data_IF_938990660341
#
_entry.id   IF_938990660341
#
_cell.length_a   1.000
_cell.length_b   1.000
_cell.length_c   1.000
_cell.angle_alpha   90.00
_cell.angle_beta   90.00
_cell.angle_gamma   90.00
#
_symmetry.space_group_name_H-M   'P 1'
#
loop_
_entity.id
_entity.type
_entity.pdbx_description
1 polymer ?
#
# COMPACT_ATOMS: atom_id res chain seq x y z
N UNK A 1 -11.88 -5.45 8.91
CA UNK A 1 -11.56 -3.40 8.75
C UNK A 1 -11.31 -3.43 7.83
N UNK A 2 -11.46 -1.91 7.28
CA UNK A 2 -10.92 -0.83 6.14
C UNK A 2 -9.56 0.00 6.31
N UNK A 3 -8.93 0.00 5.48
CA UNK A 3 -7.61 0.51 6.17
C UNK A 3 -7.68 1.35 4.42
N UNK A 4 -6.94 2.73 4.96
CA UNK A 4 -6.10 3.64 3.68
C UNK A 4 -5.27 4.87 4.40
N UNK A 5 -4.51 5.48 2.98
CA UNK A 5 -3.85 6.69 3.72
C UNK A 5 -4.84 7.99 3.51
N UNK A 6 -4.33 8.96 5.08
CA UNK A 6 -4.82 10.29 4.31
C UNK A 6 -4.61 10.94 2.98
N UNK A 7 -4.78 11.21 2.82
CA UNK A 7 -4.63 12.62 2.01
C UNK A 7 -4.45 14.32 2.21
N UNK A 8 -4.73 14.96 3.48
CA UNK A 8 -5.30 15.55 3.49
C UNK A 8 -5.94 16.37 5.30
N UNK A 9 -5.52 17.23 6.06
CA UNK A 9 -5.73 17.36 7.12
C UNK A 9 -7.50 17.84 7.33
N UNK A 10 -7.84 19.12 6.61
CA UNK A 10 -8.76 19.15 6.85
C UNK A 10 -10.16 18.83 6.61
N UNK A 11 -10.17 17.03 5.82
CA UNK A 11 -10.98 16.08 5.55
C UNK A 11 -10.61 15.16 6.74
N UNK A 12 -10.10 15.07 7.52
CA UNK A 12 -9.68 13.93 8.91
C UNK A 12 -11.00 13.27 9.21
N UNK A 13 -12.27 13.82 9.14
CA UNK A 13 -13.28 13.45 9.64
C UNK A 13 -14.01 12.88 8.69
N UNK A 14 -13.55 12.83 7.42
CA UNK A 14 -14.58 12.27 6.59
C UNK A 14 -13.95 10.75 6.03
N UNK A 15 -12.82 10.49 6.47
CA UNK A 15 -12.36 9.02 6.35
C UNK A 15 -13.24 8.43 7.49
N UNK A 16 -14.19 7.59 7.11
CA UNK A 16 -15.07 5.96 7.68
C UNK A 16 -14.57 5.25 8.05
N UNK A 17 -13.12 4.36 8.43
CA UNK A 17 -12.12 3.54 8.28
C UNK A 17 -12.20 3.41 9.53
N UNK A 18 -11.38 1.98 9.82
CA UNK A 18 -10.91 1.09 10.94
C UNK A 18 -9.85 1.72 11.10
N UNK A 19 -9.12 1.53 10.53
CA UNK A 19 -7.67 2.41 10.71
C UNK A 19 -7.04 3.16 9.59
N UNK A 20 -6.33 4.82 10.21
CA UNK A 20 -6.09 5.89 9.42
C UNK A 20 -4.33 5.62 8.97
N UNK A 21 -3.96 5.38 7.88
CA UNK A 21 -2.68 5.32 7.31
C UNK A 21 -1.96 6.24 7.35
N UNK A 22 -1.37 6.99 8.42
CA UNK A 22 -0.26 8.10 8.44
C UNK A 22 0.90 8.16 7.78
N UNK A 23 0.90 8.97 6.27
CA UNK A 23 2.23 9.19 5.63
C UNK A 23 3.17 9.95 6.92
N UNK A 24 4.46 9.56 6.56
CA UNK A 24 5.61 10.20 7.23
C UNK A 24 6.86 10.65 6.72
N UNK A 25 7.73 11.72 7.27
CA UNK A 25 8.79 11.70 6.34
C UNK A 25 9.65 10.16 5.42
N UNK A 26 9.37 9.26 6.21
CA UNK A 26 9.85 7.56 5.78
C UNK A 26 8.92 7.56 5.03
N UNK A 27 8.06 7.58 4.34
CA UNK A 27 7.25 7.26 3.37
C UNK A 27 7.70 7.64 2.06
N UNK A 28 8.03 6.11 1.43
CA UNK A 28 8.70 6.38 0.24
C UNK A 28 8.22 7.13 -0.92
N UNK A 29 6.66 7.22 -1.31
CA UNK A 29 6.32 7.77 -2.22
C UNK A 29 4.64 8.28 -1.79
N UNK A 30 4.18 9.60 -1.56
CA UNK A 30 3.65 10.08 -1.33
C UNK A 30 3.06 11.50 -1.55
N UNK A 31 2.06 12.57 -1.35
CA UNK A 31 1.49 13.94 -1.86
C UNK A 31 1.88 14.70 -0.94
N UNK A 32 1.19 13.51 0.15
CA UNK A 32 1.01 14.42 1.52
C UNK A 32 1.92 13.47 2.82
N UNK A 33 2.38 14.32 3.87
CA UNK A 33 2.35 13.68 4.88
C UNK A 33 2.60 14.20 6.36
N UNK A 34 2.41 13.94 7.66
CA UNK A 34 2.48 14.47 8.58
C UNK A 34 3.45 14.62 9.46
N UNK A 35 3.61 15.63 9.66
CA UNK A 35 4.87 15.86 11.07
C UNK A 35 4.38 15.46 12.50
N UNK A 36 5.34 15.36 13.41
CA UNK A 36 5.20 14.37 14.79
C UNK A 36 4.04 15.20 15.24
N UNK A 37 4.39 16.19 15.52
CA UNK A 37 3.64 17.51 16.30
C UNK A 37 1.64 17.32 16.08
N UNK A 38 1.70 16.84 14.52
CA UNK A 38 0.48 16.73 14.07
C UNK A 38 -0.72 15.62 14.56
N UNK A 39 0.21 14.39 15.36
CA UNK A 39 0.02 13.39 16.12
C UNK A 39 -1.09 13.33 16.85
N UNK A 40 -1.25 14.94 17.60
CA UNK A 40 -2.23 15.14 18.47
C UNK A 40 -3.61 15.19 17.65
N UNK A 41 -3.73 15.45 16.60
CA UNK A 41 -5.03 15.81 16.01
C UNK A 41 -5.88 14.38 15.55
N UNK A 42 -4.95 13.03 15.99
CA UNK A 42 -5.98 11.86 15.79
C UNK A 42 -5.87 10.86 16.98
N UNK A 43 -5.80 11.64 18.04
CA UNK A 43 -6.18 10.61 19.40
C UNK A 43 -7.62 9.53 19.89
N UNK A 44 -8.36 9.92 18.62
CA UNK A 44 -9.81 9.89 19.16
C UNK A 44 -9.89 8.89 17.51
N UNK A 45 -8.69 8.04 16.86
CA UNK A 45 -8.61 7.16 15.71
C UNK A 45 -7.78 6.38 15.73
N UNK A 46 -7.77 4.80 15.14
CA UNK A 46 -6.77 4.53 15.48
C UNK A 46 -5.73 4.67 14.20
N UNK A 47 -4.73 4.85 14.05
CA UNK A 47 -4.10 5.31 13.13
C UNK A 47 -2.45 4.19 12.84
N UNK A 48 -2.27 4.28 11.92
CA UNK A 48 -0.81 3.99 11.18
C UNK A 48 -0.07 4.14 10.86
N UNK A 49 1.49 4.51 11.30
CA UNK A 49 2.78 5.30 10.81
C UNK A 49 3.10 4.61 9.46
N UNK A 50 3.59 5.24 8.10
CA UNK A 50 3.61 4.54 7.06
C UNK A 50 5.29 4.78 7.17
N UNK A 51 6.06 3.93 7.21
CA UNK A 51 7.61 3.90 7.49
C UNK A 51 8.29 3.07 5.58
N UNK A 52 7.61 2.66 5.18
CA UNK A 52 7.63 1.79 3.84
C UNK A 52 9.49 2.27 2.62
N UNK A 53 9.77 3.65 3.60
CA UNK A 53 11.16 3.58 2.62
C UNK A 53 12.50 2.73 3.04
N UNK A 54 12.50 2.71 1.88
CA UNK A 54 14.82 1.85 2.09
C UNK A 54 15.24 2.70 2.56
N UNK A 55 15.76 2.59 3.99
CA UNK A 55 16.40 3.31 5.11
C UNK A 55 17.38 3.27 4.72
N UNK A 56 18.43 4.61 4.59
CA UNK A 56 19.72 4.33 4.55
C UNK A 56 20.60 4.28 5.93
N UNK A 57 22.02 4.44 6.31
CA UNK A 57 22.49 3.89 7.26
C UNK A 57 22.84 5.04 7.84
N UNK A 58 23.32 6.60 7.07
CA UNK A 58 22.72 7.89 7.71
C UNK A 58 21.48 8.54 8.38
N UNK A 59 20.30 7.68 7.61
CA UNK A 59 19.10 8.18 8.32
C UNK A 59 18.66 6.75 9.73
N UNK A 60 19.32 5.99 9.40
CA UNK A 60 19.11 5.25 10.98
C UNK A 60 18.80 6.02 12.51
N UNK A 61 20.20 6.77 12.65
CA UNK A 61 19.59 7.60 14.18
C UNK A 61 18.27 8.69 14.02
N UNK A 62 17.70 9.16 12.99
CA UNK A 62 17.25 9.88 12.79
C UNK A 62 15.75 9.35 12.88
N UNK A 63 15.36 8.26 12.57
CA UNK A 63 14.42 6.55 12.40
C UNK A 63 14.03 6.73 14.29
N UNK A 64 15.56 5.83 14.59
CA UNK A 64 15.16 6.32 15.82
C UNK A 64 15.15 6.73 16.73
N UNK A 65 15.41 8.29 16.44
CA UNK A 65 14.47 9.05 17.19
C UNK A 65 13.43 9.56 16.70
N UNK A 66 12.47 9.39 15.76
CA UNK A 66 11.31 9.83 15.12
C UNK A 66 10.83 8.36 16.25
N UNK A 67 10.93 7.38 16.45
CA UNK A 67 10.11 6.60 16.52
C UNK A 67 9.95 6.13 18.38
N UNK A 68 11.37 7.35 18.55
CA UNK A 68 10.88 7.42 20.29
C UNK A 68 10.26 8.49 20.48
N UNK A 69 9.95 9.27 19.87
CA UNK A 69 9.09 10.36 19.95
C UNK A 69 7.26 10.03 19.79
N UNK A 70 7.55 8.88 19.12
CA UNK A 70 5.99 8.22 18.73
C UNK A 70 5.27 7.40 19.59
N UNK A 71 6.65 7.26 20.56
CA UNK A 71 6.23 6.43 22.20
C UNK A 71 5.17 7.32 22.76
N UNK A 72 5.22 8.52 22.87
CA UNK A 72 3.91 9.26 23.58
C UNK A 72 2.82 9.29 22.82
N UNK A 73 2.18 9.07 21.87
CA UNK A 73 1.15 8.89 21.17
C UNK A 73 0.56 7.37 20.78
N UNK A 74 -1.06 7.18 20.65
CA UNK A 74 -1.50 6.13 20.61
C UNK A 74 -1.49 5.33 19.24
N UNK A 75 -0.55 4.71 18.75
CA UNK A 75 -0.30 4.48 17.32
C UNK A 75 -0.44 2.67 16.97
N UNK A 76 -1.28 2.46 16.80
CA UNK A 76 -1.87 0.95 16.54
C UNK A 76 -0.79 -0.26 15.49
N UNK A 77 -0.69 0.62 14.35
CA UNK A 77 0.45 0.04 13.90
C UNK A 77 1.63 0.80 13.29
N UNK A 78 3.01 0.39 12.96
CA UNK A 78 4.08 0.86 11.61
C UNK A 78 4.06 -0.42 10.69
N UNK A 79 3.94 0.62 10.03
CA UNK A 79 3.79 -0.27 8.47
C UNK A 79 5.35 0.33 7.83
N UNK A 80 5.73 -0.76 7.18
CA UNK A 80 7.68 -0.78 7.15
C UNK A 80 7.78 -1.59 5.59
N UNK A 81 8.80 -1.57 4.79
CA UNK A 81 9.44 -2.16 3.65
C UNK A 81 11.00 -2.80 4.53
N UNK A 82 10.70 -2.05 5.04
CA UNK A 82 12.62 -2.26 5.38
C UNK A 82 12.82 -2.81 6.94
N UNK A 83 13.76 -3.98 6.66
CA UNK A 83 14.00 -4.39 8.20
C UNK A 83 14.37 -3.86 9.53
N UNK A 84 15.55 -2.47 8.97
CA UNK A 84 15.88 -1.74 10.33
C UNK A 84 14.70 -1.27 11.36
N UNK A 85 13.81 -1.27 10.19
CA UNK A 85 12.77 -0.48 11.02
C UNK A 85 11.66 -1.20 12.29
N UNK A 86 11.86 -3.12 11.43
CA UNK A 86 11.22 -3.91 12.53
C UNK A 86 12.77 -3.69 13.51
N UNK A 87 13.72 -4.14 12.98
CA UNK A 87 15.22 -4.06 14.38
C UNK A 87 14.86 -2.95 15.20
N UNK A 88 14.44 -1.49 15.28
CA UNK A 88 14.23 -0.34 16.01
C UNK A 88 13.17 -0.68 16.76
N UNK A 89 11.74 -1.32 16.58
CA UNK A 89 11.06 -1.14 16.49
C UNK A 89 10.45 -2.38 17.93
N UNK A 90 11.53 -3.47 17.80
CA UNK A 90 12.11 -4.64 18.29
C UNK A 90 12.50 -4.26 19.75
N UNK A 91 13.53 -2.98 19.34
CA UNK A 91 14.72 -2.47 20.39
C UNK A 91 13.54 -1.92 21.47
N UNK A 92 12.66 -1.07 21.03
CA UNK A 92 11.49 -0.70 22.00
C UNK A 92 10.18 -1.06 22.03
N UNK A 93 10.62 -2.44 22.57
CA UNK A 93 9.20 -3.74 22.61
C UNK A 93 7.85 -3.18 22.07
N UNK A 94 7.76 -3.12 20.77
CA UNK A 94 7.04 -2.76 19.50
C UNK A 94 6.88 -3.70 18.36
N UNK A 95 7.28 -4.68 18.34
CA UNK A 95 6.67 -5.65 17.48
C UNK A 95 5.83 -6.13 17.32
N UNK A 96 5.04 -6.05 17.88
CA UNK A 96 3.69 -6.59 17.62
C UNK A 96 3.05 -5.67 16.93
N UNK A 97 3.02 -4.13 17.13
CA UNK A 97 2.63 -3.09 16.28
C UNK A 97 3.41 -3.10 14.57
N UNK A 98 4.23 -4.17 14.51
CA UNK A 98 4.66 -3.88 13.57
C UNK A 98 4.10 -4.79 12.12
N UNK A 99 4.09 -4.31 10.61
CA UNK A 99 3.24 -4.63 9.53
C UNK A 99 4.34 -4.56 8.14
N UNK A 100 4.47 -5.27 7.73
CA UNK A 100 5.42 -5.74 6.74
C UNK A 100 4.64 -5.57 5.55
N UNK A 101 5.24 -4.39 4.86
CA UNK A 101 4.85 -4.20 3.26
C UNK A 101 5.38 -4.26 2.34
N UNK A 102 5.72 -5.55 2.22
CA UNK A 102 7.28 -6.50 0.92
C UNK A 102 6.61 -5.68 -0.45
N UNK A 103 4.90 -5.65 -0.43
CA UNK A 103 4.22 -5.21 -1.47
C UNK A 103 4.57 -6.79 -3.06
N UNK A 104 5.58 -7.60 -3.43
CA UNK A 104 5.70 -8.50 -3.72
C UNK A 104 6.22 -9.79 -3.35
N UNK A 105 6.30 -9.89 -2.38
CA UNK A 105 7.58 -11.00 -1.56
C UNK A 105 6.68 -11.88 -0.54
N UNK A 106 4.98 -11.74 -0.17
CA UNK A 106 4.55 -12.21 0.62
C UNK A 106 3.11 -13.01 0.24
N UNK A 107 4.00 -14.46 -0.31
CA UNK A 107 3.19 -15.21 -1.54
C UNK A 107 2.53 -16.50 -0.57
N UNK A 108 2.94 -17.45 0.32
CA UNK A 108 2.69 -17.94 0.57
C UNK A 108 2.25 -17.89 2.22
N UNK A 109 1.06 -18.63 2.44
CA UNK A 109 0.97 -19.08 4.35
C UNK A 109 1.89 -19.30 4.85
N UNK A 110 3.16 -20.04 4.39
CA UNK A 110 4.46 -20.25 5.38
C UNK A 110 4.61 -19.20 5.65
N UNK A 111 5.32 -18.12 4.77
CA UNK A 111 5.93 -16.93 4.90
C UNK A 111 5.50 -16.12 5.77
N UNK A 112 3.75 -15.61 5.62
CA UNK A 112 2.81 -15.41 6.95
C UNK A 112 2.83 -15.97 7.89
N UNK A 113 3.00 -16.87 8.17
CA UNK A 113 3.02 -18.01 9.65
C UNK A 113 3.89 -17.08 10.28
N UNK A 114 5.41 -17.46 9.35
CA UNK A 114 6.46 -17.27 9.89
C UNK A 114 6.68 -15.40 10.38
N UNK A 115 6.23 -14.53 9.77
CA UNK A 115 6.23 -13.11 10.03
C UNK A 115 5.53 -13.26 11.43
N UNK A 116 4.21 -13.85 11.15
CA UNK A 116 3.15 -13.87 12.03
C UNK A 116 3.82 -14.17 13.61
N UNK A 117 4.66 -15.46 14.01
CA UNK A 117 5.15 -15.88 15.01
C UNK A 117 6.48 -15.12 15.51
N UNK A 118 6.91 -13.97 14.59
CA UNK A 118 7.60 -12.68 14.93
C UNK A 118 7.07 -11.71 15.42
N UNK A 119 5.60 -12.05 15.53
CA UNK A 119 5.18 -10.85 15.91
C UNK A 119 4.60 -9.83 14.67
N UNK A 120 5.02 -9.94 13.73
CA UNK A 120 4.89 -9.35 12.34
C UNK A 120 3.84 -9.29 11.53
N UNK A 121 2.73 -8.81 11.24
CA UNK A 121 1.81 -8.67 10.35
C UNK A 121 2.24 -8.56 8.97
N UNK A 122 1.41 -9.53 7.92
CA UNK A 122 2.20 -8.59 6.77
C UNK A 122 1.18 -8.07 5.78
N UNK A 123 1.20 -7.37 4.74
CA UNK A 123 0.45 -7.19 3.34
C UNK A 123 0.73 -8.34 2.93
N UNK A 124 -0.51 -9.45 2.01
CA UNK A 124 -0.47 -10.19 1.19
C UNK A 124 -0.36 -9.62 -0.36
N UNK A 125 0.79 -10.29 -1.06
CA UNK A 125 0.83 -10.19 -2.34
C UNK A 125 -0.32 -9.52 -3.44
N UNK A 126 -0.37 -8.86 -3.83
CA UNK A 126 -1.28 -8.93 -4.88
C UNK A 126 -0.65 -9.81 -6.51
N UNK A 127 -0.02 -10.62 -6.18
CA UNK A 127 0.71 -11.55 -7.65
C UNK A 127 -0.17 -12.60 -7.06
N UNK A 128 -1.23 -13.28 -6.51
CA UNK A 128 -2.03 -14.11 -5.96
C UNK A 128 -3.35 -14.65 -6.93
N UNK A 129 -3.64 -16.40 -6.66
CA UNK A 129 -4.70 -16.68 -7.46
C UNK A 129 -5.45 -16.11 -6.38
N UNK A 130 -6.77 -16.22 -6.47
CA UNK A 130 -7.84 -16.44 -5.40
C UNK A 130 -7.85 -17.47 -4.66
N UNK A 131 -7.43 -18.59 -4.77
CA UNK A 131 -7.45 -19.77 -4.15
C UNK A 131 -6.11 -19.25 -3.08
N UNK A 132 -5.21 -19.13 -3.45
CA UNK A 132 -4.14 -18.63 -2.36
C UNK A 132 -4.32 -17.69 -1.70
N UNK A 133 -4.78 -16.60 -1.81
CA UNK A 133 -5.60 -15.73 -1.45
C UNK A 133 -6.23 -15.79 -0.32
N UNK A 134 -7.10 -17.05 -0.18
CA UNK A 134 -8.33 -17.62 0.32
C UNK A 134 -7.53 -17.96 1.46
N UNK A 135 -6.71 -19.41 0.97
CA UNK A 135 -5.79 -19.72 2.15
C UNK A 135 -4.88 -18.84 3.12
N UNK A 136 -4.64 -17.80 2.54
CA UNK A 136 -3.84 -16.91 3.55
C UNK A 136 -4.57 -15.67 4.18
N UNK A 137 -6.10 -15.72 3.54
CA UNK A 137 -7.03 -14.46 4.21
C UNK A 137 -7.17 -15.67 5.57
N UNK A 138 -7.20 -17.02 5.81
CA UNK A 138 -7.89 -17.88 7.04
C UNK A 138 -6.26 -17.50 8.14
N UNK A 139 -5.66 -16.57 7.70
CA UNK A 139 -4.89 -16.77 8.70
C UNK A 139 -4.72 -15.11 9.09
N UNK A 140 -5.22 -14.65 10.11
CA UNK A 140 -6.20 -13.28 10.66
C UNK A 140 -5.32 -12.71 10.80
N UNK A 141 -5.65 -11.29 10.86
CA UNK A 141 -5.18 -10.17 11.67
C UNK A 141 -3.99 -9.54 10.43
N UNK A 142 -3.65 -10.06 8.84
CA UNK A 142 -3.25 -9.94 8.07
C UNK A 142 -3.83 -8.39 6.89
N UNK A 143 -2.92 -7.85 6.49
CA UNK A 143 -3.39 -6.78 5.29
C UNK A 143 -3.99 -7.44 4.25
N UNK A 144 -4.92 -7.07 3.12
CA UNK A 144 -5.15 -7.46 1.86
C UNK A 144 -5.17 -6.42 1.18
N UNK A 145 -4.12 -6.45 0.02
CA UNK A 145 -4.69 -5.41 -1.15
C UNK A 145 -5.86 -5.24 -1.77
N UNK A 146 -6.59 -4.07 -1.78
CA UNK A 146 -8.27 -4.73 -2.03
C UNK A 146 -8.03 -3.59 -3.22
N UNK A 147 -7.86 -2.25 -3.47
CA UNK A 147 -7.84 -1.25 -4.49
C UNK A 147 -7.05 -0.28 -4.24
N UNK A 148 -6.53 0.04 -5.77
CA UNK A 148 -5.65 0.60 -5.94
C UNK A 148 -4.36 0.48 -6.85
N UNK A 149 -3.22 1.51 -7.26
CA UNK A 149 -1.93 1.07 -7.93
C UNK A 149 -1.04 0.47 -6.87
N UNK A 150 -0.77 -0.68 -7.48
CA UNK A 150 0.61 -1.54 -6.78
C UNK A 150 1.82 -1.47 -7.44
N UNK A 151 2.90 -1.81 -6.73
CA UNK A 151 4.13 -1.31 -7.41
C UNK A 151 4.60 -2.46 -8.04
N UNK A 152 5.03 -2.48 -8.98
CA UNK A 152 6.01 -3.52 -10.06
C UNK A 152 7.44 -3.36 -9.89
N UNK A 153 7.97 -1.93 -9.90
CA UNK A 153 9.39 -2.05 -9.59
C UNK A 153 9.80 -0.86 -8.83
N UNK A 154 10.67 -0.29 -8.37
CA UNK A 154 11.64 0.09 -7.33
C UNK A 154 13.06 -0.13 -7.77
N UNK A 155 13.86 1.01 -7.92
CA UNK A 155 15.15 1.73 -7.83
C UNK A 155 15.71 2.81 -7.20
N UNK A 156 16.09 2.59 -6.29
CA UNK A 156 17.73 3.55 -5.87
C UNK A 156 17.65 4.73 -6.95
N UNK A 157 17.78 4.33 -8.38
CA UNK A 157 18.96 5.18 -9.09
C UNK A 157 17.77 5.83 -9.55
N UNK A 158 18.23 7.22 -9.62
CA UNK A 158 17.03 8.28 -10.38
C UNK A 158 17.04 8.09 -11.82
N UNK A 159 16.30 7.18 -12.51
CA UNK A 159 16.39 6.27 -13.93
C UNK A 159 15.84 8.02 -14.31
N UNK A 160 14.71 8.08 -14.17
CA UNK A 160 14.23 9.77 -15.11
C UNK A 160 15.00 10.70 -15.62
N UNK A 161 15.87 10.93 -14.31
CA UNK A 161 16.99 11.67 -14.14
C UNK A 161 17.97 11.59 -15.40
N UNK A 162 18.29 10.34 -14.92
CA UNK A 162 19.29 9.41 -15.85
C UNK A 162 18.97 10.18 -17.59
N UNK A 163 17.61 9.10 -17.64
CA UNK A 163 17.28 9.11 -19.01
C UNK A 163 16.79 10.74 -19.94
N UNK A 164 16.71 11.73 -18.52
CA UNK A 164 16.27 13.36 -19.55
C UNK A 164 18.43 13.55 -19.14
N UNK A 165 18.58 13.26 -18.88
CA UNK A 165 20.59 13.74 -19.54
C UNK A 165 21.20 12.60 -20.48
N UNK A 166 20.87 11.53 -20.49
CA UNK A 166 21.38 11.00 -21.70
C UNK A 166 20.66 11.16 -22.91
N UNK A 167 19.21 11.48 -23.28
CA UNK A 167 18.32 11.93 -24.26
C UNK A 167 18.20 13.17 -24.81
N UNK A 168 19.05 14.03 -23.27
CA UNK A 168 19.15 15.71 -23.74
C UNK A 168 17.97 16.09 -23.90
N UNK A 169 16.71 15.87 -23.04
CA UNK A 169 16.05 16.13 -22.72
C UNK A 169 15.34 17.01 -21.74
N UNK A 170 14.81 18.05 -22.17
CA UNK A 170 14.30 18.84 -20.98
C UNK A 170 12.84 18.81 -20.61
N UNK A 171 12.35 18.76 -19.24
CA UNK A 171 11.50 18.10 -18.26
C UNK A 171 11.62 17.94 -17.07
N UNK A 172 10.45 17.91 -16.32
CA UNK A 172 10.94 17.84 -14.34
C UNK A 172 11.25 16.17 -14.33
N UNK A 173 12.05 15.55 -14.07
CA UNK A 173 12.27 14.06 -13.85
C UNK A 173 12.08 14.08 -12.37
N UNK A 174 11.53 15.18 -11.24
CA UNK A 174 11.51 14.47 -9.86
C UNK A 174 9.89 14.93 -9.33
N UNK A 175 9.18 14.19 -8.60
CA UNK A 175 7.73 14.46 -8.17
C UNK A 175 6.85 15.13 -8.92
N UNK A 176 7.44 14.50 -9.90
CA UNK A 176 6.06 14.22 -11.08
C UNK A 176 5.33 13.10 -11.52
N UNK A 177 4.57 12.52 -11.87
CA UNK A 177 3.74 11.50 -12.62
C UNK A 177 3.84 11.63 -13.80
N UNK A 178 4.79 10.59 -14.61
CA UNK A 178 4.67 10.14 -16.09
C UNK A 178 4.12 8.79 -16.26
N UNK A 179 4.13 8.38 -17.31
CA UNK A 179 3.64 7.18 -17.94
C UNK A 179 4.76 6.77 -18.78
N UNK A 180 5.25 5.67 -18.42
CA UNK A 180 6.04 4.33 -19.22
C UNK A 180 5.35 3.63 -20.14
N UNK A 181 5.64 4.16 -21.51
CA UNK A 181 4.81 3.15 -22.32
C UNK A 181 6.30 2.18 -23.36
N UNK A 182 5.39 0.84 -23.32
CA UNK A 182 6.67 -0.01 -24.06
C UNK A 182 5.57 0.25 -25.77
N UNK A 183 7.25 0.08 -26.94
CA UNK A 183 7.03 0.37 -27.54
C UNK A 183 6.10 -0.89 -28.70
N UNK A 184 5.57 -1.89 -27.81
CA UNK A 184 4.91 -3.27 -28.37
C UNK A 184 3.35 -3.48 -27.68
N UNK A 185 3.51 -2.32 -26.98
CA UNK A 185 1.91 -2.34 -25.90
C UNK A 185 1.21 -1.02 -25.71
N UNK A 186 -0.23 -1.01 -25.36
CA UNK A 186 -0.35 -0.20 -25.39
C UNK A 186 -1.06 0.24 -23.54
N UNK A 187 -0.94 -0.20 -22.96
CA UNK A 187 -0.46 -0.58 -21.22
C UNK A 187 0.22 0.96 -21.01
N UNK A 188 0.07 2.06 -20.04
CA UNK A 188 0.40 2.89 -19.53
C UNK A 188 0.95 2.70 -18.30
N UNK A 189 2.33 2.36 -17.94
CA UNK A 189 2.87 1.88 -16.14
C UNK A 189 3.19 3.52 -16.19
N UNK A 190 2.24 3.79 -14.87
CA UNK A 190 2.52 5.34 -14.00
C UNK A 190 4.07 4.72 -13.51
N UNK A 191 5.20 6.05 -13.88
CA UNK A 191 6.08 6.11 -12.96
C UNK A 191 6.70 7.60 -12.45
N UNK A 192 6.87 7.10 -10.96
CA UNK A 192 7.37 8.48 -10.09
C UNK A 192 9.12 8.42 -10.15
N UNK A 193 9.52 9.88 -9.65
CA UNK A 193 10.64 9.73 -9.37
C UNK A 193 10.70 10.70 -8.07
N UNK A 194 11.54 10.72 -7.10
CA UNK A 194 11.82 11.53 -6.19
C UNK A 194 12.89 11.23 -5.43
N UNK A 195 13.28 11.97 -4.28
CA UNK A 195 14.49 11.71 -3.37
C UNK A 195 14.76 10.02 -3.21
N UNK A 196 14.17 9.19 -2.91
CA UNK A 196 14.22 7.81 -2.38
C UNK A 196 13.95 6.88 -3.71
N UNK A 197 14.19 7.68 -4.88
CA UNK A 197 14.20 6.43 -6.16
C UNK A 197 13.35 6.82 -6.94
N UNK A 198 13.16 5.85 -7.95
CA UNK A 198 12.27 5.85 -8.71
C UNK A 198 11.15 4.69 -9.11
N UNK A 199 10.33 4.65 -8.74
CA UNK A 199 9.18 3.49 -8.59
C UNK A 199 8.37 3.63 -9.70
N UNK A 200 8.00 2.08 -10.37
CA UNK A 200 6.63 1.88 -11.37
C UNK A 200 5.74 1.71 -10.84
N UNK A 201 4.54 1.39 -11.33
CA UNK A 201 3.17 1.03 -10.85
C UNK A 201 2.54 0.19 -11.85
N UNK A 202 1.76 -0.80 -11.65
CA UNK A 202 0.53 -1.56 -12.30
C UNK A 202 0.42 -0.31 -13.20
N UNK A 203 -0.07 -1.04 -14.89
CA UNK A 203 -1.35 -0.32 -15.81
C UNK A 203 -2.45 0.03 -15.57
N UNK A 204 -2.91 -0.57 -14.30
CA UNK A 204 -4.41 -0.55 -13.80
C UNK A 204 -4.21 -0.48 -12.04
N UNK A 205 -5.53 0.24 -11.62
CA UNK A 205 -6.10 0.10 -10.29
C UNK A 205 -6.19 -1.60 -10.15
N UNK A 206 -5.59 -1.83 -9.34
CA UNK A 206 -6.01 -3.62 -8.72
C UNK A 206 -7.20 -3.48 -8.11
N UNK A 207 -8.18 -4.29 -8.46
CA UNK A 207 -9.78 -4.77 -7.67
C UNK A 207 -9.54 -5.85 -7.44
N UNK A 208 -9.97 -5.80 -6.31
CA UNK A 208 -10.52 -6.89 -5.67
C UNK A 208 -11.82 -6.40 -4.60
N UNK A 209 -12.79 -6.71 -4.94
CA UNK A 209 -14.28 -6.22 -4.85
C UNK A 209 -15.13 -7.28 -4.40
N UNK A 210 -15.99 -8.28 -5.29
CA UNK A 210 -16.75 -9.52 -5.24
C UNK A 210 -16.04 -10.33 -4.32
N UNK A 211 -15.08 -10.86 -4.85
CA UNK A 211 -13.91 -11.67 -3.77
C UNK A 211 -13.42 -11.63 -2.44
N UNK A 212 -13.96 -10.77 -1.92
CA UNK A 212 -14.01 -10.33 -0.71
C UNK A 212 -15.13 -11.03 0.15
N UNK A 213 -15.99 -11.69 -0.43
CA UNK A 213 -16.94 -12.22 -0.13
C UNK A 213 -16.67 -13.43 0.32
N UNK A 214 -15.71 -14.05 -0.26
CA UNK A 214 -15.02 -15.28 0.04
C UNK A 214 -13.98 -15.46 0.96
N UNK A 215 -13.17 -14.44 1.32
CA UNK A 215 -12.50 -14.30 2.23
C UNK A 215 -12.71 -13.73 3.66
N UNK A 216 -11.83 -14.57 4.71
CA UNK A 216 -12.10 -13.80 6.15
C UNK A 216 -12.56 -12.33 6.25
N UNK A 217 -12.86 -12.30 6.97
CA UNK A 217 -13.20 -10.66 7.49
C UNK A 217 -12.37 -9.74 8.14
N UNK A 218 -11.96 -11.26 9.38
CA UNK A 218 -11.03 -10.78 10.32
C UNK A 218 -9.37 -9.91 9.77
N UNK A 219 -9.52 -9.75 8.78
CA UNK A 219 -8.33 -9.37 8.17
C UNK A 219 -8.62 -7.57 7.56
N UNK A 220 -7.30 -7.18 7.67
CA UNK A 220 -7.18 -5.57 7.34
C UNK A 220 -7.27 -5.44 5.34
N UNK A 221 -8.16 -5.01 5.15
CA UNK A 221 -8.62 -4.87 3.70
C UNK A 221 -8.25 -3.66 3.30
N UNK A 222 -6.81 -2.91 2.26
CA UNK A 222 -6.26 -2.03 1.67
C UNK A 222 -6.98 -1.52 1.03
N UNK A 223 -6.58 -0.56 1.11
CA UNK A 223 -7.32 0.74 -0.26
C UNK A 223 -5.74 1.38 -0.46
N UNK A 224 -5.40 1.76 -1.20
CA UNK A 224 -4.17 2.53 -1.97
C UNK A 224 -4.59 3.82 -2.25
N UNK A 225 -4.25 4.92 -1.71
CA UNK A 225 -4.49 6.12 -1.86
C UNK A 225 -4.18 6.86 -2.93
N UNK A 226 -2.92 6.17 -3.36
CA UNK A 226 -1.68 7.01 -4.45
C UNK A 226 -2.24 7.12 -5.68
N UNK A 227 -1.78 8.28 -6.32
CA UNK A 227 -2.87 8.79 -7.81
C UNK A 227 -4.28 8.89 -7.83
N UNK A 228 -4.95 8.66 -6.33
CA UNK A 228 -6.22 9.34 -6.50
C UNK A 228 -6.69 10.47 -5.91
N UNK A 229 -7.39 10.89 -6.32
CA UNK A 229 -7.81 12.18 -5.93
C UNK A 229 -8.44 12.25 -4.27
N UNK A 230 -9.14 12.97 -3.37
CA UNK A 230 -9.08 13.23 -2.02
C UNK A 230 -10.94 12.40 -2.58
N UNK A 231 -11.44 13.12 -3.30
CA UNK A 231 -13.37 13.34 -4.01
C UNK A 231 -13.57 11.76 -3.47
N UNK A 232 -12.68 11.43 -4.96
CA UNK A 232 -12.58 9.88 -5.51
C UNK A 232 -12.38 8.33 -4.49
N UNK A 233 -11.53 9.08 -3.82
CA UNK A 233 -10.94 8.30 -2.11
C UNK A 233 -11.81 8.08 -1.64
N UNK A 234 -12.66 8.86 -1.42
CA UNK A 234 -13.81 9.07 0.13
C UNK A 234 -15.08 8.18 -0.96
N UNK A 235 -15.13 8.44 -1.88
CA UNK A 235 -16.89 7.40 -2.77
C UNK A 235 -16.23 6.09 -2.21
N UNK A 236 -14.98 6.27 -3.15
CA UNK A 236 -14.50 4.87 -3.07
C UNK A 236 -14.39 3.94 -1.86
N UNK A 237 -13.96 4.58 -0.76
CA UNK A 237 -14.43 4.15 0.67
C UNK A 237 -16.00 3.49 1.10
N UNK A 238 -16.96 5.02 1.00
CA UNK A 238 -17.85 4.57 1.06
C UNK A 238 -18.39 2.95 0.50
N UNK A 239 -18.02 3.01 -0.61
CA UNK A 239 -18.32 1.83 -1.27
C UNK A 239 -18.44 0.94 -1.10
N UNK A 240 -16.96 0.76 -0.57
CA UNK A 240 -16.32 -0.97 0.10
C UNK A 240 -17.06 -0.82 1.83
N UNK A 241 -17.44 -0.03 2.24
CA UNK A 241 -18.37 0.35 3.77
C UNK A 241 -19.85 -0.42 3.44
N UNK A 242 -20.58 0.08 2.24
CA UNK A 242 -21.79 -0.66 1.70
C UNK A 242 -21.31 -2.04 1.59
N UNK A 243 -20.56 -2.41 0.99
CA UNK A 243 -20.14 -3.77 0.35
C UNK A 243 -19.95 -4.63 1.52
N UNK A 244 -19.45 -4.45 2.97
CA UNK A 244 -18.89 -5.27 3.83
C UNK A 244 -20.55 -4.88 4.95
N UNK A 245 -21.13 -3.76 4.70
CA UNK A 245 -22.62 -4.04 5.49
C UNK A 245 -23.70 -4.75 4.14
N UNK A 246 -24.00 -4.13 3.38
CA UNK A 246 -25.15 -4.91 2.46
C UNK A 246 -24.62 -6.08 1.36
N UNK A 247 -23.48 -6.23 1.51
CA UNK A 247 -22.72 -7.38 0.64
C UNK A 247 -21.95 -6.77 -0.99
N UNK A 248 -21.00 -7.72 -1.39
CA UNK A 248 -19.88 -7.26 -2.24
C UNK A 248 -20.81 -7.11 -3.85
N UNK A 249 -22.02 -6.32 -4.17
CA UNK A 249 -22.75 -6.55 -5.30
C UNK A 249 -22.06 -5.79 -6.60
N UNK A 250 -23.34 -6.29 -8.02
CA UNK A 250 -22.76 -5.74 -9.81
C UNK A 250 -23.46 -4.20 -9.20
N UNK A 251 -23.96 -3.87 -8.39
CA UNK A 251 -24.46 -2.17 -8.62
C UNK A 251 -23.38 -1.62 -8.26
N UNK A 252 -23.05 -1.72 -6.79
CA UNK A 252 -22.09 -1.12 -6.13
C UNK A 252 -20.34 -1.38 -6.85
N UNK A 253 -20.43 -2.49 -7.69
CA UNK A 253 -19.46 -2.62 -8.56
C UNK A 253 -19.56 -1.50 -9.72
N UNK A 254 -20.53 -1.30 -10.65
CA UNK A 254 -20.57 -0.67 -11.40
C UNK A 254 -20.80 0.35 -11.18
N UNK A 255 -20.61 0.95 -9.89
CA UNK A 255 -20.89 2.62 -9.41
C UNK A 255 -19.34 2.65 -9.33
N UNK A 256 -18.23 1.57 -8.35
CA UNK A 256 -16.78 2.14 -8.70
C UNK A 256 -16.62 1.92 -9.70
N UNK A 257 -16.74 1.49 -10.84
CA UNK A 257 -16.06 1.58 -12.25
C UNK A 257 -16.30 3.11 -12.53
N UNK A 258 -17.62 3.62 -12.35
CA UNK A 258 -17.93 5.41 -12.75
C UNK A 258 -16.31 5.79 -12.69
N UNK A 259 -16.23 5.67 -11.65
CA UNK A 259 -14.86 6.86 -10.90
C UNK A 259 -13.59 6.34 -11.56
N UNK A 260 -13.34 5.07 -11.79
CA UNK A 260 -12.24 4.44 -12.45
C UNK A 260 -12.55 3.48 -13.17
N UNK A 261 -12.73 3.36 -14.36
CA UNK A 261 -12.67 2.24 -15.22
C UNK A 261 -11.47 1.23 -15.69
N UNK A 262 -10.46 1.97 -15.35
CA UNK A 262 -8.81 1.03 -15.96
C UNK A 262 -8.37 0.08 -14.45
N UNK A 263 -9.73 -0.55 -14.44
CA UNK A 263 -8.78 -1.66 -13.17
C UNK A 263 -9.03 -3.21 -13.35
N UNK A 264 -8.46 -3.67 -12.54
CA UNK A 264 -7.82 -5.15 -13.20
C UNK A 264 -7.73 -5.97 -11.94
N UNK A 265 -7.33 -7.58 -12.14
CA UNK A 265 -7.00 -8.31 -10.93
C UNK A 265 -6.14 -9.55 -12.00
N UNK A 266 -5.33 -9.29 -13.01
CA UNK A 266 -4.83 -10.13 -13.83
C UNK A 266 -4.33 -11.10 -13.31
N UNK A 267 -3.79 -11.64 -12.00
CA UNK A 267 -3.60 -12.51 -11.00
C UNK A 267 -4.74 -13.67 -10.54
N UNK A 268 -5.34 -12.85 -10.28
CA UNK A 268 -6.58 -13.79 -9.51
C UNK A 268 -7.47 -15.07 -9.90
N UNK A 269 -7.50 -14.84 -11.63
CA UNK A 269 -8.29 -16.06 -12.20
C UNK A 269 -7.31 -16.50 -12.64
N UNK A 270 -5.26 -16.38 -12.90
CA UNK A 270 -4.83 -17.59 -13.61
C UNK A 270 -4.72 -18.96 -13.16
N UNK A 271 -5.14 -19.71 -14.06
CA UNK A 271 -4.91 -21.19 -13.79
C UNK A 271 -3.54 -21.80 -14.02
N UNK A 272 -3.34 -22.56 -12.87
CA UNK A 272 -2.43 -23.42 -12.85
C UNK A 272 -1.44 -23.96 -13.94
N UNK A 273 -2.28 -24.13 -14.82
CA UNK A 273 -1.50 -24.98 -16.55
C UNK A 273 -1.17 -23.85 -17.21
N UNK A 274 -1.34 -22.93 -16.91
CA UNK A 274 -0.68 -21.38 -17.93
C UNK A 274 0.75 -21.36 -17.48
N UNK A 275 0.82 -21.35 -15.97
CA UNK A 275 2.82 -21.51 -15.76
C UNK A 275 3.59 -22.39 -16.26
N UNK A 276 2.60 -23.35 -16.72
CA UNK A 276 3.23 -24.82 -16.85
C UNK A 276 3.63 -25.23 -18.74
N UNK A 277 3.29 -23.90 -18.85
CA UNK A 277 3.57 -24.05 -21.03
C UNK A 277 4.04 -23.03 -21.15
N UNK A 278 5.22 -22.23 -20.17
CA UNK A 278 6.25 -20.90 -20.74
C UNK A 278 7.30 -21.78 -20.20
N UNK A 279 7.94 -23.18 -20.71
CA UNK A 279 9.07 -23.79 -20.47
C UNK A 279 9.78 -23.45 -22.40
#
# INVERSE_FOLDING_TARGET
>A
MLVTELKSLERINEYNVDVLILNTKFTSVCDFYIELDQLHLFENKNIALNLDKIIEENELLELETFIKQTLNYNILYYIYTDMSVYCLLKKYNLEQKSVFFSKTINCSTYDIKQYNNLNIKCLASTELTIDDLIKISNIENNFIYTYGYFSIFYSKRKLLSLYKEYANLDYQSQNKKYSLLEETREEHYPVIENKNGTFVYGSYNYLLFKEIELLNKNNYFYISSLFINEDDLLKIINIYNLGFINGFNDELLNELKTINNNTGSSFLYLKPEILKESK
#
